data_IF_284202259285
#
_entry.id   IF_284202259285
#
_cell.length_a   1.000
_cell.length_b   1.000
_cell.length_c   1.000
_cell.angle_alpha   90.00
_cell.angle_beta   90.00
_cell.angle_gamma   90.00
#
_symmetry.space_group_name_H-M   'P 1'
#
loop_
_entity.id
_entity.type
_entity.pdbx_description
1 polymer ?
#
# COMPACT_ATOMS: atom_id res chain seq x y z
N UNK A 1 9.02 12.03 22.46
CA UNK A 1 9.20 12.35 21.08
C UNK A 1 8.05 13.45 20.59
N UNK A 2 8.90 14.24 19.67
CA UNK A 2 8.02 14.82 18.81
C UNK A 2 8.07 14.39 17.15
N UNK A 3 6.96 14.16 16.39
CA UNK A 3 7.11 13.17 15.35
C UNK A 3 8.15 13.44 14.39
N UNK A 4 7.98 15.01 14.57
CA UNK A 4 8.64 15.31 13.83
C UNK A 4 11.01 15.36 13.92
N UNK A 5 11.26 15.20 14.85
CA UNK A 5 12.04 14.50 15.25
C UNK A 5 12.30 13.36 14.69
N UNK A 6 11.82 12.61 14.28
CA UNK A 6 11.83 10.95 13.82
C UNK A 6 12.46 11.07 12.48
N UNK A 7 13.52 10.27 12.58
CA UNK A 7 14.52 10.13 10.98
C UNK A 7 13.26 9.28 9.82
N UNK A 8 12.16 9.33 9.85
CA UNK A 8 11.09 8.61 9.48
C UNK A 8 10.10 9.77 8.94
N UNK A 9 10.16 10.74 9.96
CA UNK A 9 8.97 12.07 9.32
C UNK A 9 9.38 12.27 7.81
N UNK A 10 8.10 12.32 7.21
CA UNK A 10 8.47 13.15 5.85
C UNK A 10 6.94 14.34 5.90
N UNK A 11 6.81 14.95 5.21
CA UNK A 11 5.84 15.78 5.08
C UNK A 11 5.25 15.81 3.46
N UNK A 12 5.43 15.04 2.61
CA UNK A 12 5.91 15.18 1.03
C UNK A 12 5.11 13.43 1.21
N UNK A 13 4.27 13.57 -0.37
CA UNK A 13 4.26 11.97 -0.84
C UNK A 13 5.55 11.54 -1.31
N UNK A 14 5.49 10.22 -1.51
CA UNK A 14 6.49 9.54 -2.10
C UNK A 14 6.21 9.03 -3.57
N UNK A 15 6.01 9.63 -4.70
CA UNK A 15 5.99 9.47 -6.32
C UNK A 15 7.38 8.80 -6.98
N UNK A 16 7.26 7.54 -7.63
CA UNK A 16 8.53 7.18 -8.37
C UNK A 16 10.16 7.67 -7.77
N UNK A 17 10.22 7.37 -6.42
CA UNK A 17 11.08 7.24 -6.06
C UNK A 17 11.65 8.82 -5.43
N UNK A 18 10.94 9.52 -5.27
CA UNK A 18 10.99 11.31 -5.14
C UNK A 18 10.03 11.63 -3.79
N UNK A 19 10.54 12.55 -3.25
CA UNK A 19 9.50 12.97 -2.30
C UNK A 19 8.93 14.41 -2.71
N UNK A 20 7.44 14.47 -3.13
CA UNK A 20 6.95 15.29 -3.63
C UNK A 20 5.84 15.97 -3.05
N UNK A 21 5.48 17.27 -3.07
CA UNK A 21 4.29 18.49 -2.43
C UNK A 21 3.30 18.18 -3.84
N UNK A 22 1.99 18.69 -3.52
CA UNK A 22 1.23 19.14 -4.26
C UNK A 22 1.43 20.19 -4.88
N UNK A 23 0.73 20.03 -6.34
CA UNK A 23 0.68 20.61 -7.36
C UNK A 23 0.67 22.00 -6.99
N UNK A 24 -1.06 21.95 -6.41
CA UNK A 24 -1.21 23.19 -5.56
C UNK A 24 -0.54 24.20 -4.71
N UNK A 25 0.36 23.05 -4.35
CA UNK A 25 0.98 23.69 -2.93
C UNK A 25 0.29 23.70 -1.78
N UNK A 26 -0.83 23.12 -1.71
CA UNK A 26 -1.67 23.03 -0.39
C UNK A 26 -1.05 21.99 0.24
N UNK A 27 -1.91 21.95 1.42
CA UNK A 27 -1.59 20.95 2.81
C UNK A 27 -2.42 20.43 3.32
N UNK A 28 -2.34 19.63 4.27
CA UNK A 28 -3.33 19.31 4.81
C UNK A 28 -2.98 18.95 6.17
N UNK A 29 -3.78 19.59 7.13
CA UNK A 29 -2.77 19.37 8.63
C UNK A 29 -3.26 17.81 9.52
N UNK A 30 -2.34 17.24 10.32
CA UNK A 30 -2.59 16.48 11.06
C UNK A 30 -2.12 16.51 12.11
N UNK A 31 -3.23 16.17 12.95
CA UNK A 31 -3.50 16.44 14.57
C UNK A 31 -3.38 15.33 15.44
N UNK A 32 -2.71 15.36 16.52
CA UNK A 32 -2.60 14.45 17.88
C UNK A 32 -4.08 14.25 18.35
N UNK A 33 -5.02 13.47 17.98
CA UNK A 33 -6.58 12.83 18.38
C UNK A 33 -6.10 12.98 20.14
N UNK A 34 -5.60 13.02 20.61
CA UNK A 34 -5.22 13.34 22.23
C UNK A 34 -5.50 14.78 22.81
N UNK A 35 -4.57 15.09 22.17
CA UNK A 35 -4.12 16.85 22.47
C UNK A 35 -4.65 17.87 21.25
N UNK A 36 -5.42 17.60 20.16
CA UNK A 36 -5.63 18.34 19.39
C UNK A 36 -4.43 19.39 18.41
N UNK A 37 -3.29 19.15 18.68
CA UNK A 37 -2.54 19.69 18.31
C UNK A 37 -1.79 18.82 17.07
N UNK A 38 -1.89 20.45 16.65
CA UNK A 38 -1.03 19.85 15.25
C UNK A 38 0.19 19.09 15.20
N UNK A 39 0.63 18.20 14.61
CA UNK A 39 2.01 17.25 14.71
C UNK A 39 2.74 17.01 13.23
N UNK A 40 2.18 18.34 12.14
CA UNK A 40 2.58 17.88 11.18
C UNK A 40 2.07 18.60 9.92
N UNK A 41 2.61 18.63 8.53
CA UNK A 41 1.29 18.63 7.59
C UNK A 41 1.51 17.59 6.26
N UNK A 42 0.83 17.69 5.44
CA UNK A 42 1.02 16.81 4.31
C UNK A 42 0.43 16.94 3.20
N UNK A 43 0.91 17.08 1.95
CA UNK A 43 0.57 17.43 0.41
C UNK A 43 -1.05 17.10 0.37
N UNK A 44 -2.16 18.30 0.27
CA UNK A 44 -3.06 17.93 -0.46
C UNK A 44 -3.19 17.55 -2.14
N UNK A 45 -2.80 16.28 -2.75
CA UNK A 45 -3.07 15.82 -3.96
C UNK A 45 -4.35 15.38 -4.04
N UNK A 46 -4.14 15.80 -5.41
CA UNK A 46 -5.68 15.10 -6.32
C UNK A 46 -5.39 14.53 -7.52
N UNK A 47 -6.25 14.29 -8.23
CA UNK A 47 -6.12 13.85 -9.93
C UNK A 47 -5.14 13.45 -10.20
N UNK A 48 -4.35 14.94 -10.37
CA UNK A 48 -3.32 14.90 -11.20
C UNK A 48 -1.93 13.62 -10.59
N UNK A 49 -1.19 14.25 -9.35
CA UNK A 49 -0.46 13.37 -8.52
C UNK A 49 -0.86 12.26 -8.76
N UNK A 50 -2.11 11.86 -8.93
CA UNK A 50 -2.74 10.58 -8.37
C UNK A 50 -2.38 9.68 -10.09
N UNK A 51 -2.49 10.42 -11.06
CA UNK A 51 -2.07 9.60 -12.42
C UNK A 51 -0.50 9.48 -12.41
N UNK A 52 0.51 10.81 -12.06
CA UNK A 52 1.78 10.33 -11.99
C UNK A 52 2.52 9.10 -11.60
N UNK A 53 1.61 9.10 -10.20
CA UNK A 53 2.26 7.52 -9.35
C UNK A 53 1.64 6.49 -10.17
N UNK A 54 0.57 6.46 -11.22
CA UNK A 54 0.09 5.55 -11.30
C UNK A 54 0.88 5.04 -12.61
N UNK A 55 0.11 6.13 -13.48
CA UNK A 55 1.99 6.54 -14.29
C UNK A 55 3.34 5.81 -14.12
N UNK A 56 3.64 6.35 -13.04
CA UNK A 56 4.93 5.75 -12.76
C UNK A 56 4.96 4.29 -12.12
N UNK A 57 4.25 4.11 -11.39
CA UNK A 57 3.92 2.07 -11.02
C UNK A 57 4.11 1.69 -12.13
N UNK A 58 3.01 1.65 -13.59
CA UNK A 58 3.18 1.40 -14.83
C UNK A 58 4.46 0.85 -15.52
N UNK A 59 5.33 1.95 -15.37
CA UNK A 59 6.12 2.22 -15.99
C UNK A 59 7.61 1.29 -15.61
N UNK A 60 7.40 1.42 -14.19
CA UNK A 60 8.20 0.18 -13.58
C UNK A 60 8.29 -1.08 -13.40
N UNK A 61 6.54 -1.68 -13.62
CA UNK A 61 6.29 -2.88 -13.62
C UNK A 61 6.81 -3.91 -14.95
N UNK A 62 7.33 -3.18 -15.66
CA UNK A 62 7.92 -4.40 -16.59
C UNK A 62 9.09 -4.97 -15.84
N UNK A 63 9.98 -4.27 -15.77
CA UNK A 63 11.52 -4.46 -14.81
C UNK A 63 11.03 -5.38 -13.28
N UNK A 64 10.25 -5.21 -12.79
CA UNK A 64 9.84 -5.70 -11.37
C UNK A 64 8.92 -7.07 -11.41
N UNK A 65 8.16 -7.38 -12.83
CA UNK A 65 7.79 -8.51 -13.12
C UNK A 65 8.64 -9.43 -13.14
N UNK A 66 9.90 -9.08 -13.94
CA UNK A 66 10.38 -9.81 -14.82
C UNK A 66 11.94 -10.18 -13.61
N UNK A 67 11.69 -9.74 -12.62
CA UNK A 67 12.79 -9.97 -11.17
C UNK A 67 11.72 -11.59 -10.72
N UNK A 68 13.35 -12.40 -10.36
CA UNK A 68 12.77 -14.09 -9.96
C UNK A 68 12.18 -13.31 -8.57
N UNK A 69 11.41 -14.45 -8.18
CA UNK A 69 10.36 -14.39 -6.71
C UNK A 69 11.40 -14.61 -5.74
N UNK A 70 12.84 -14.82 -5.99
CA UNK A 70 13.64 -15.00 -4.99
C UNK A 70 14.41 -13.48 -4.99
N UNK A 71 14.47 -13.17 -6.02
CA UNK A 71 14.72 -11.53 -5.92
C UNK A 71 13.83 -10.40 -5.40
N UNK A 72 12.69 -10.40 -5.64
CA UNK A 72 11.71 -9.70 -5.09
C UNK A 72 11.26 -10.55 -3.28
N UNK A 73 11.60 -11.89 -2.99
CA UNK A 73 11.44 -12.08 -1.74
C UNK A 73 12.63 -11.46 -0.70
N UNK A 74 13.94 -11.54 -1.31
CA UNK A 74 15.02 -10.78 -0.49
C UNK A 74 14.64 -9.24 -0.10
N UNK A 75 14.03 -8.67 -1.39
CA UNK A 75 14.00 -7.28 -1.05
C UNK A 75 12.70 -7.19 -0.01
N UNK A 76 11.61 -7.83 0.01
CA UNK A 76 10.71 -8.03 1.18
C UNK A 76 11.09 -8.34 2.72
N UNK A 77 12.04 -9.44 2.52
CA UNK A 77 12.68 -9.76 3.78
C UNK A 77 13.29 -8.58 4.63
N UNK A 78 14.17 -7.75 3.84
CA UNK A 78 14.94 -6.63 4.27
C UNK A 78 13.99 -5.39 4.36
N UNK A 79 13.14 -5.46 3.70
CA UNK A 79 11.73 -4.40 4.55
C UNK A 79 11.35 -4.84 5.78
N UNK A 80 11.14 -6.43 5.82
CA UNK A 80 10.35 -6.74 7.29
C UNK A 80 11.36 -6.33 8.41
N UNK A 81 12.41 -6.88 8.21
CA UNK A 81 13.88 -7.04 9.11
C UNK A 81 14.11 -4.80 9.34
N UNK A 82 14.30 -4.33 8.67
CA UNK A 82 14.18 -2.60 8.85
C UNK A 82 12.71 -2.36 9.65
N UNK A 83 11.63 -3.33 9.35
CA UNK A 83 10.42 -2.85 10.34
C UNK A 83 10.34 -3.23 12.32
N UNK A 84 11.07 -4.31 12.16
CA UNK A 84 11.81 -5.11 13.01
C UNK A 84 12.74 -3.98 14.28
N UNK A 85 13.47 -3.90 13.19
CA UNK A 85 14.52 -2.71 13.83
C UNK A 85 14.28 -1.48 14.16
N UNK A 86 13.48 -1.11 13.51
CA UNK A 86 12.99 0.05 13.94
C UNK A 86 11.11 0.17 14.59
N UNK A 87 11.17 -0.76 15.53
CA UNK A 87 9.55 -0.94 15.74
C UNK A 87 9.33 -0.12 16.64
N UNK A 88 10.50 0.58 17.81
CA UNK A 88 9.83 1.52 18.89
C UNK A 88 9.77 2.33 18.26
N UNK A 89 10.79 3.09 17.28
CA UNK A 89 10.39 4.55 16.43
C UNK A 89 9.09 4.49 15.77
N UNK A 90 8.82 3.45 15.00
CA UNK A 90 7.70 3.16 14.27
C UNK A 90 5.88 3.13 15.26
N UNK A 91 6.40 2.95 16.25
CA UNK A 91 5.27 2.42 17.15
C UNK A 91 4.72 3.59 18.38
N UNK A 92 5.78 4.87 18.24
CA UNK A 92 5.86 6.22 18.88
C UNK A 92 5.32 6.94 17.43
N UNK A 93 5.73 6.91 16.64
CA UNK A 93 4.61 7.96 15.70
C UNK A 93 3.56 7.41 15.39
N UNK A 94 2.94 6.10 15.50
CA UNK A 94 1.80 6.12 15.23
C UNK A 94 0.85 6.23 16.70
N UNK A 95 1.54 5.97 17.86
CA UNK A 95 1.35 6.61 19.29
C UNK A 95 0.55 8.09 19.00
N UNK A 96 1.25 8.99 18.25
CA UNK A 96 1.14 10.49 18.25
C UNK A 96 0.26 10.84 16.97
N UNK A 97 0.15 10.00 15.96
CA UNK A 97 -0.81 10.50 15.13
C UNK A 97 -2.50 9.60 14.96
N UNK A 98 -2.03 8.37 15.45
CA UNK A 98 -3.41 7.68 16.15
C UNK A 98 -4.43 7.90 16.84
N UNK A 99 -3.49 7.88 18.12
CA UNK A 99 -3.83 7.68 19.65
C UNK A 99 -4.03 6.98 20.09
N UNK A 100 -3.64 5.96 19.88
CA UNK A 100 -3.42 4.41 20.34
C UNK A 100 -2.59 4.32 21.17
N UNK A 101 -2.75 3.52 22.52
CA UNK A 101 -1.63 3.11 23.25
C UNK A 101 -0.44 2.34 22.94
N UNK A 102 0.82 2.76 23.09
CA UNK A 102 2.23 2.32 23.03
C UNK A 102 2.10 1.00 22.53
N UNK A 103 1.56 0.28 23.63
CA UNK A 103 1.95 -1.08 23.74
C UNK A 103 0.97 -1.95 22.65
N UNK A 104 -0.43 -1.30 22.19
CA UNK A 104 -0.55 -1.74 21.17
C UNK A 104 -0.12 -1.19 19.85
N UNK A 105 0.65 0.15 19.43
CA UNK A 105 1.32 0.49 18.49
C UNK A 105 2.02 -0.38 18.32
N UNK A 106 3.14 -0.50 19.49
CA UNK A 106 4.20 -1.77 18.97
C UNK A 106 3.57 -3.19 18.57
N UNK A 107 2.40 -3.79 19.17
CA UNK A 107 1.98 -4.67 18.75
C UNK A 107 1.33 -5.20 17.11
N UNK A 108 0.88 -3.37 16.78
CA UNK A 108 0.45 -3.43 15.49
C UNK A 108 1.58 -3.09 14.12
N UNK A 109 2.97 -2.96 14.36
CA UNK A 109 3.82 -2.69 13.97
C UNK A 109 4.50 -4.42 13.60
N UNK A 110 4.19 -5.24 14.83
CA UNK A 110 4.76 -6.43 14.94
C UNK A 110 4.02 -7.45 13.80
N UNK A 111 2.37 -7.08 14.00
CA UNK A 111 1.40 -7.52 13.75
C UNK A 111 1.63 -7.23 11.48
N UNK A 112 1.88 -5.41 11.41
CA UNK A 112 2.33 -5.18 10.13
C UNK A 112 3.34 -5.64 9.22
N UNK A 113 4.62 -6.33 10.13
CA UNK A 113 6.00 -6.77 9.74
C UNK A 113 5.39 -8.33 9.32
N UNK A 114 4.63 -9.24 9.94
CA UNK A 114 4.52 -10.56 9.45
C UNK A 114 3.75 -10.65 8.61
N UNK A 115 2.79 -9.96 7.67
CA UNK A 115 2.25 -9.95 6.51
C UNK A 115 3.85 -9.98 6.05
N UNK A 116 4.48 -8.96 5.87
CA UNK A 116 5.66 -8.93 5.13
C UNK A 116 6.77 -9.62 5.04
N UNK A 117 7.01 -10.70 6.23
CA UNK A 117 7.62 -11.68 6.51
C UNK A 117 7.09 -13.01 5.32
N UNK A 118 5.95 -13.14 5.55
CA UNK A 118 4.68 -14.17 5.44
C UNK A 118 4.78 -14.23 3.69
N UNK A 119 4.22 -13.10 3.61
CA UNK A 119 4.55 -12.63 1.86
C UNK A 119 6.18 -12.66 0.94
N UNK A 120 7.40 -12.29 1.72
CA UNK A 120 8.51 -12.57 1.43
C UNK A 120 8.48 -14.11 0.98
N UNK A 121 8.23 -15.02 1.85
CA UNK A 121 8.05 -16.49 1.78
C UNK A 121 7.22 -17.21 0.49
N UNK A 122 6.02 -16.66 0.75
CA UNK A 122 5.07 -17.47 -0.22
C UNK A 122 5.65 -16.26 -1.77
N UNK A 123 6.00 -15.56 -2.00
CA UNK A 123 6.73 -15.15 -3.09
C UNK A 123 7.37 -16.26 -4.42
N UNK A 124 7.81 -17.37 -3.40
CA UNK A 124 8.45 -18.08 -4.02
C UNK A 124 7.58 -19.63 -4.53
N UNK A 125 6.33 -19.63 -3.66
CA UNK A 125 5.24 -20.44 -3.81
C UNK A 125 4.25 -20.64 -4.66
N UNK A 126 4.24 -19.09 -5.53
CA UNK A 126 2.88 -18.68 -6.26
C UNK A 126 3.48 -19.76 -7.85
N UNK A 127 3.02 -20.74 -7.25
CA UNK A 127 2.65 -21.84 -8.16
C UNK A 127 2.07 -22.24 -9.48
N UNK A 128 1.57 -22.56 -10.92
CA UNK A 128 1.61 -23.30 -11.63
C UNK A 128 0.46 -24.17 -11.23
N UNK A 129 0.15 -24.73 -12.62
CA UNK A 129 -1.25 -25.94 -12.49
C UNK A 129 -0.94 -26.31 -13.87
N UNK A 130 -0.61 -28.10 -13.76
CA UNK A 130 -0.49 -29.18 -14.86
C UNK A 130 -1.95 -29.73 -14.77
N UNK A 131 -2.97 -29.72 -16.00
CA UNK A 131 -4.18 -30.30 -15.42
C UNK A 131 -4.20 -31.08 -16.93
N UNK A 132 -4.47 -32.69 -16.43
CA UNK A 132 -5.44 -33.83 -17.46
C UNK A 132 -6.36 -32.95 -18.20
N UNK A 133 -5.85 -32.68 -19.54
CA UNK A 133 -6.67 -32.55 -21.36
C UNK A 133 -7.78 -34.27 -20.95
N UNK A 134 -8.83 -33.87 -21.62
CA UNK A 134 -9.72 -35.15 -21.48
C UNK A 134 -9.10 -35.78 -22.85
N UNK A 135 -8.14 -35.29 -23.68
CA UNK A 135 -7.38 -35.80 -25.04
C UNK A 135 -6.41 -36.45 -24.65
N UNK A 136 -5.75 -37.14 -25.21
CA UNK A 136 -4.90 -37.91 -24.66
C UNK A 136 -3.31 -37.66 -25.48
N UNK A 137 -3.67 -36.20 -26.37
CA UNK A 137 -2.46 -35.88 -27.41
C UNK A 137 -2.32 -34.31 -27.18
N UNK A 138 -2.77 -33.75 -25.80
CA UNK A 138 -2.13 -32.81 -25.05
C UNK A 138 -2.48 -32.55 -23.89
N UNK A 139 -1.57 -31.28 -23.23
CA UNK A 139 -1.58 -31.22 -21.40
C UNK A 139 -2.23 -29.72 -21.37
N UNK A 140 -2.72 -29.49 -20.65
CA UNK A 140 -2.77 -28.16 -20.03
C UNK A 140 -1.90 -27.53 -18.90
N UNK A 141 -1.39 -26.11 -19.73
CA UNK A 141 -0.31 -26.09 -17.98
C UNK A 141 -1.14 -24.48 -17.73
N UNK A 142 -1.10 -23.94 -16.70
CA UNK A 142 -1.55 -22.66 -15.94
C UNK A 142 -0.29 -22.02 -15.36
N UNK A 143 0.32 -20.95 -15.72
CA UNK A 143 0.77 -19.93 -15.23
C UNK A 143 0.15 -18.90 -14.35
N UNK A 144 0.61 -18.42 -13.62
CA UNK A 144 -0.24 -17.30 -12.80
C UNK A 144 1.06 -15.85 -12.94
N UNK A 145 0.34 -15.36 -13.47
CA UNK A 145 0.77 -14.24 -13.59
C UNK A 145 0.63 -12.78 -12.82
N UNK A 146 1.93 -11.78 -12.36
CA UNK A 146 0.62 -10.34 -11.93
C UNK A 146 0.49 -9.33 -12.83
N UNK A 147 -0.90 -9.10 -12.05
CA UNK A 147 -2.14 -8.64 -12.54
C UNK A 147 -2.03 -7.24 -13.38
N UNK A 148 -0.61 -6.54 -13.07
CA UNK A 148 -0.51 -5.29 -13.35
C UNK A 148 -0.80 -4.24 -11.51
N UNK A 149 -1.11 -2.94 -12.22
CA UNK A 149 -0.69 -1.83 -10.78
C UNK A 149 -1.91 -2.20 -10.14
N UNK A 150 -1.56 -2.10 -8.97
CA UNK A 150 -2.45 -2.14 -7.05
C UNK A 150 -2.78 -0.82 -6.80
N UNK A 151 -3.84 -0.88 -6.89
CA UNK A 151 -4.21 0.46 -5.52
C UNK A 151 -4.55 -0.20 -4.48
N UNK A 152 -4.19 0.55 -3.40
CA UNK A 152 -4.42 0.47 -1.79
C UNK A 152 -5.03 1.65 -1.16
N UNK A 153 -6.16 1.39 -0.63
CA UNK A 153 -6.47 2.24 -0.05
C UNK A 153 -6.92 1.88 1.12
N UNK A 154 -6.89 2.51 2.58
CA UNK A 154 -6.44 1.87 4.25
C UNK A 154 -7.31 3.53 5.28
N UNK A 155 -7.82 2.35 5.63
CA UNK A 155 -8.34 3.08 7.11
C UNK A 155 -7.19 3.75 7.68
N UNK A 156 -7.93 4.30 9.08
CA UNK A 156 -7.17 5.33 9.76
C UNK A 156 -6.72 4.31 11.34
N UNK A 157 -7.58 3.18 11.69
CA UNK A 157 -7.48 2.23 12.88
C UNK A 157 -6.27 1.38 12.66
N UNK A 158 -5.75 0.97 11.76
CA UNK A 158 -4.67 0.38 11.85
C UNK A 158 -3.65 0.64 10.98
N UNK A 159 -2.88 1.77 10.96
CA UNK A 159 -2.42 2.83 9.29
C UNK A 159 -0.78 1.88 9.37
N UNK A 160 -0.53 1.14 9.75
CA UNK A 160 0.64 0.22 9.28
C UNK A 160 -0.14 -1.19 8.89
N UNK A 161 -0.48 -1.99 9.67
CA UNK A 161 -0.76 -3.26 9.04
C UNK A 161 -2.02 -3.73 7.98
N UNK A 162 -2.86 -2.25 7.77
CA UNK A 162 -3.56 -2.52 6.45
C UNK A 162 -2.86 -2.03 5.48
N UNK A 163 -1.94 -1.39 5.54
CA UNK A 163 -1.05 -1.39 3.88
C UNK A 163 -0.26 -2.60 4.24
N UNK A 164 0.32 -3.01 5.14
CA UNK A 164 1.56 -4.27 4.24
C UNK A 164 1.06 -5.66 4.04
N UNK A 165 -0.17 -5.41 4.99
CA UNK A 165 -1.19 -6.64 4.49
C UNK A 165 -1.40 -6.84 2.80
N UNK A 166 -2.12 -5.74 2.28
CA UNK A 166 -2.84 -5.19 0.84
C UNK A 166 -0.99 -5.46 -0.14
N UNK A 167 -0.02 -4.55 0.47
CA UNK A 167 1.13 -4.36 -0.41
C UNK A 167 2.13 -5.29 -1.01
N UNK A 168 2.30 -6.30 0.33
CA UNK A 168 3.28 -7.23 0.42
C UNK A 168 2.74 -8.07 -0.34
N UNK A 169 1.59 -8.94 -0.48
CA UNK A 169 1.43 -9.87 -1.50
C UNK A 169 1.70 -9.38 -3.24
N UNK A 170 1.30 -7.89 -3.35
CA UNK A 170 1.26 -7.73 -4.36
C UNK A 170 1.94 -7.59 -4.74
N UNK A 171 3.54 -7.00 -3.80
CA UNK A 171 4.82 -6.86 -4.31
C UNK A 171 5.25 -8.56 -4.59
N UNK A 172 4.92 -9.15 -3.68
CA UNK A 172 6.21 -10.32 -3.30
C UNK A 172 5.36 -11.49 -5.07
N UNK A 173 4.24 -10.93 -5.90
CA UNK A 173 3.93 -11.74 -7.02
C UNK A 173 4.03 -10.87 -8.16
N UNK A 174 4.75 -9.61 -8.15
CA UNK A 174 5.47 -9.01 -9.09
C UNK A 174 4.59 -7.29 -9.74
N UNK A 175 3.58 -7.06 -8.78
CA UNK A 175 2.73 -6.32 -8.99
C UNK A 175 3.11 -4.86 -8.01
N UNK A 176 3.24 -3.78 -8.68
CA UNK A 176 3.34 -2.64 -8.72
C UNK A 176 2.47 -1.71 -7.84
N UNK A 177 2.22 -0.78 -6.67
CA UNK A 177 1.48 -0.14 -5.39
C UNK A 177 1.60 1.09 -5.57
N UNK A 178 0.35 1.83 -5.39
CA UNK A 178 0.00 3.00 -5.80
C UNK A 178 -1.31 3.10 -4.23
N UNK A 179 -0.60 3.63 -2.61
CA UNK A 179 -1.32 3.65 -1.40
C UNK A 179 -1.80 4.93 -1.01
N UNK A 180 -3.24 4.78 -0.92
CA UNK A 180 -3.79 6.40 -0.56
C UNK A 180 -3.69 5.53 0.98
N UNK A 181 -2.98 6.38 2.23
CA UNK A 181 -3.53 6.33 3.52
C UNK A 181 -4.90 6.76 4.16
N UNK A 182 -5.40 6.56 5.35
CA UNK A 182 -6.42 7.64 5.66
C UNK A 182 -5.52 9.06 6.05
N UNK A 183 -6.55 10.33 5.87
CA UNK A 183 -5.77 11.23 6.11
C UNK A 183 -5.05 11.73 7.33
N UNK A 184 -6.27 11.22 8.44
CA UNK A 184 -5.84 10.93 9.42
C UNK A 184 -4.32 10.32 10.06
N UNK A 185 -3.91 9.75 9.57
CA UNK A 185 -2.72 8.69 9.91
C UNK A 185 -2.02 8.34 8.77
N UNK A 186 -1.50 9.66 8.09
CA UNK A 186 -0.80 9.77 6.74
C UNK A 186 0.92 9.26 7.18
N UNK A 187 1.15 9.41 7.84
CA UNK A 187 3.04 9.45 8.85
C UNK A 187 3.33 8.11 8.72
N UNK A 188 2.45 7.20 9.16
CA UNK A 188 3.06 5.64 9.31
C UNK A 188 2.80 5.41 7.76
N UNK A 189 2.36 5.07 6.84
CA UNK A 189 2.51 5.17 5.80
C UNK A 189 3.70 5.70 4.88
N UNK A 190 3.97 6.84 5.45
CA UNK A 190 5.37 7.64 4.54
C UNK A 190 6.43 6.90 5.74
N UNK A 191 6.60 6.47 6.65
CA UNK A 191 7.77 5.63 7.32
C UNK A 191 8.11 4.63 6.58
N UNK A 192 6.53 3.92 6.44
CA UNK A 192 6.24 2.22 5.47
C UNK A 192 7.66 2.71 4.10
N UNK A 193 7.30 3.86 3.16
CA UNK A 193 7.77 4.24 2.02
C UNK A 193 9.21 4.78 2.87
N UNK A 194 10.31 4.85 3.54
CA UNK A 194 11.17 5.22 3.65
C UNK A 194 11.52 4.00 4.12
N UNK A 195 11.68 3.31 4.60
CA UNK A 195 11.83 1.31 4.96
C UNK A 195 11.84 0.46 3.66
N UNK A 196 10.62 1.07 2.87
CA UNK A 196 11.07 0.63 1.25
C UNK A 196 11.89 1.33 0.20
N UNK A 197 12.61 2.16 0.36
CA UNK A 197 13.48 2.94 0.05
C UNK A 197 14.78 2.04 0.46
N UNK A 198 14.81 2.35 1.66
CA UNK A 198 16.03 1.01 2.35
C UNK A 198 16.33 0.16 2.04
N UNK A 199 15.44 -0.72 1.54
CA UNK A 199 14.99 -2.17 1.62
C UNK A 199 15.50 -2.52 0.48
N UNK A 200 15.16 -1.09 -0.85
CA UNK A 200 15.83 -1.21 -1.99
C UNK A 200 15.35 -1.83 -3.06
N UNK A 201 13.80 -1.45 -3.06
CA UNK A 201 12.41 -1.23 -3.81
C UNK A 201 12.74 -0.51 -5.04
N UNK A 202 12.62 -0.46 -6.14
CA UNK A 202 13.33 0.19 -7.51
C UNK A 202 11.71 1.22 -7.24
N UNK A 203 12.56 2.78 -8.07
CA UNK A 203 11.65 4.15 -8.21
C UNK A 203 10.43 3.32 -8.92
N UNK A 204 9.06 3.85 -8.32
CA UNK A 204 7.67 3.75 -8.85
C UNK A 204 6.85 2.51 -8.32
N UNK A 205 7.97 1.01 -7.62
CA UNK A 205 7.11 0.13 -7.02
C UNK A 205 6.32 0.35 -6.10
N UNK A 206 6.74 1.17 -5.39
CA UNK A 206 6.02 1.44 -4.18
C UNK A 206 5.57 3.05 -3.90
N UNK A 207 4.39 3.61 -4.26
CA UNK A 207 4.33 4.97 -4.18
C UNK A 207 2.59 5.01 -3.12
N UNK A 208 3.62 6.28 -2.06
CA UNK A 208 2.33 6.55 -1.34
C UNK A 208 1.88 8.44 -1.66
N UNK A 209 0.58 8.44 -2.01
CA UNK A 209 0.12 9.79 -2.08
C UNK A 209 -0.98 10.25 -1.10
N UNK A 210 -1.02 11.31 -0.71
CA UNK A 210 -1.80 11.52 0.57
C UNK A 210 -2.98 12.60 -0.34
N UNK A 211 -4.04 13.66 0.50
CA UNK A 211 -4.59 14.64 -0.29
C UNK A 211 -6.63 14.17 -0.17
N UNK A 212 -6.67 14.90 -1.55
CA UNK A 212 -8.29 14.76 -1.59
C UNK A 212 -9.06 13.28 -1.68
N UNK A 213 -9.34 12.72 -0.58
CA UNK A 213 -10.14 11.22 -0.64
C UNK A 213 -10.63 10.77 -2.26
N UNK A 214 -11.69 11.50 -2.13
CA UNK A 214 -12.46 11.88 -3.17
C UNK A 214 -11.66 11.30 -4.99
N UNK A 215 -11.09 13.19 -4.94
CA UNK A 215 -10.33 12.99 -6.39
C UNK A 215 -9.15 11.51 -6.29
N UNK A 216 -8.29 10.98 -5.50
CA UNK A 216 -7.41 10.25 -5.16
C UNK A 216 -8.34 8.74 -5.63
N UNK A 217 -9.24 8.81 -4.78
CA UNK A 217 -10.44 7.63 -4.73
C UNK A 217 -10.55 7.42 -6.62
N UNK A 218 -11.34 8.23 -6.94
CA UNK A 218 -12.13 8.18 -8.05
C UNK A 218 -11.16 7.79 -9.24
N UNK A 219 -9.55 8.74 -9.27
CA UNK A 219 -8.88 8.09 -10.42
C UNK A 219 -8.46 6.52 -9.73
N UNK A 220 -7.66 6.20 -8.56
CA UNK A 220 -7.79 4.93 -8.87
C UNK A 220 -8.79 4.15 -9.10
N UNK A 221 -9.80 4.56 -9.25
CA UNK A 221 -11.13 3.25 -9.15
C UNK A 221 -10.97 3.25 -10.56
N UNK A 222 -11.17 5.07 -11.40
CA UNK A 222 -11.76 4.61 -12.94
C UNK A 222 -10.63 4.68 -13.98
N UNK A 223 -9.37 4.86 -13.24
CA UNK A 223 -7.66 4.72 -14.38
C UNK A 223 -7.91 3.44 -14.79
N UNK A 224 -7.89 3.00 -16.13
CA UNK A 224 -7.88 1.60 -16.45
C UNK A 224 -6.41 0.66 -16.34
N UNK A 225 -5.15 1.60 -16.01
CA UNK A 225 -3.96 1.00 -15.77
C UNK A 225 -4.07 0.36 -14.80
N UNK A 226 -4.35 0.97 -13.37
CA UNK A 226 -4.90 0.28 -12.49
C UNK A 226 -5.79 -1.48 -12.93
N UNK A 227 -5.22 -2.41 -12.20
CA UNK A 227 -6.10 -3.49 -12.04
C UNK A 227 -6.22 -3.83 -10.75
N UNK A 228 -6.27 -3.80 -10.34
CA UNK A 228 -6.99 -4.32 -9.01
C UNK A 228 -6.92 -2.70 -7.96
N UNK A 229 -7.87 -2.82 -7.17
CA UNK A 229 -8.21 -2.13 -6.04
C UNK A 229 -8.30 -3.13 -4.80
N UNK A 230 -7.43 -2.89 -4.09
CA UNK A 230 -7.51 -3.24 -2.34
C UNK A 230 -7.94 -2.11 -1.48
N UNK A 231 -9.10 -2.22 -0.79
CA UNK A 231 -9.93 -1.56 0.15
C UNK A 231 -10.12 -1.94 1.18
N UNK A 232 -10.18 -0.70 2.74
CA UNK A 232 -10.67 -1.18 3.69
C UNK A 232 -11.05 0.02 4.20
N UNK A 233 -12.32 0.12 4.42
CA UNK A 233 -13.16 1.53 5.06
C UNK A 233 -14.54 0.98 5.05
N UNK A 234 -15.16 2.12 5.39
CA UNK A 234 -17.09 2.21 5.71
C UNK A 234 -17.80 1.00 4.07
N UNK A 235 -18.72 0.64 4.53
CA UNK A 235 -19.26 -0.14 3.65
C UNK A 235 -19.86 0.88 2.56
N UNK A 236 -20.55 2.28 2.95
CA UNK A 236 -20.78 3.28 2.01
C UNK A 236 -19.67 3.72 0.69
N UNK A 237 -18.65 3.95 1.29
CA UNK A 237 -17.89 4.09 0.32
C UNK A 237 -17.01 3.09 -0.80
N UNK A 238 -17.12 1.79 0.06
CA UNK A 238 -17.19 0.58 -0.79
C UNK A 238 -17.65 0.53 -1.84
N UNK A 239 -19.05 0.62 -1.54
CA UNK A 239 -20.16 0.59 -2.80
C UNK A 239 -19.96 2.01 -3.83
N UNK A 240 -19.41 2.63 -3.32
CA UNK A 240 -19.10 3.64 -4.60
C UNK A 240 -18.05 3.39 -5.55
N UNK A 241 -16.84 3.10 -4.66
CA UNK A 241 -15.49 2.37 -5.00
C UNK A 241 -15.89 1.29 -5.97
N UNK A 242 -17.27 0.12 -5.53
CA UNK A 242 -16.99 -1.27 -6.29
C UNK A 242 -17.85 0.05 -7.84
N UNK A 243 -18.88 0.76 -7.59
CA UNK A 243 -19.65 1.26 -8.39
C UNK A 243 -18.82 1.73 -9.85
N UNK A 244 -17.36 3.05 -9.32
CA UNK A 244 -16.76 3.35 -9.98
C UNK A 244 -15.88 2.13 -11.04
N UNK A 245 -15.28 0.97 -10.28
CA UNK A 245 -14.37 0.49 -11.07
C UNK A 245 -15.25 -0.80 -11.90
N UNK A 246 -16.72 -0.82 -12.33
CA UNK A 246 -17.58 -1.88 -12.89
C UNK A 246 -16.99 -1.41 -14.09
N UNK A 247 -16.94 -0.36 -14.85
CA UNK A 247 -16.58 0.31 -15.87
C UNK A 247 -15.56 0.27 -16.64
N UNK A 248 -14.35 -0.71 -16.05
CA UNK A 248 -13.25 -1.00 -16.27
C UNK A 248 -13.18 -2.68 -15.91
N UNK A 249 -13.95 -3.32 -15.27
CA UNK A 249 -14.63 -4.61 -14.80
C UNK A 249 -12.81 -5.10 -13.97
N UNK A 250 -12.39 -4.37 -12.97
CA UNK A 250 -11.41 -4.36 -12.43
C UNK A 250 -11.23 -5.37 -11.33
N UNK A 251 -10.52 -6.22 -10.43
CA UNK A 251 -11.06 -7.13 -9.58
C UNK A 251 -10.73 -5.81 -7.96
N UNK A 252 -11.83 -5.78 -7.43
CA UNK A 252 -11.33 -5.33 -6.54
C UNK A 252 -11.99 -6.13 -4.91
N UNK A 253 -11.26 -5.97 -4.21
CA UNK A 253 -11.23 -6.84 -2.92
C UNK A 253 -11.14 -5.89 -1.63
N UNK A 254 -12.32 -5.95 -0.68
CA UNK A 254 -12.59 -4.87 0.63
C UNK A 254 -12.86 -5.81 1.47
N UNK A 255 -12.38 -5.06 2.71
CA UNK A 255 -12.86 -5.31 3.91
C UNK A 255 -13.98 -4.05 4.83
N UNK A 256 -15.05 -4.06 4.71
CA UNK A 256 -16.00 -3.24 5.80
C UNK A 256 -16.54 -3.71 6.78
N UNK A 257 -16.54 -3.26 7.37
CA UNK A 257 -17.82 -3.29 8.88
C UNK A 257 -19.20 -2.86 7.89
N UNK A 258 -20.12 -3.51 8.88
CA UNK A 258 -19.93 -4.64 9.71
C UNK A 258 -19.82 -6.45 8.92
N UNK A 259 -19.73 -6.65 7.98
CA UNK A 259 -19.90 -7.98 7.05
C UNK A 259 -18.42 -7.91 6.19
N UNK A 260 -17.42 -9.06 7.13
CA UNK A 260 -16.65 -9.80 6.06
C UNK A 260 -16.84 -9.83 4.99
N UNK A 261 -17.28 -10.18 3.79
CA UNK A 261 -16.82 -10.75 3.06
C UNK A 261 -15.52 -11.23 1.94
N UNK A 262 -14.97 -12.80 2.44
CA UNK A 262 -13.86 -12.71 1.62
C UNK A 262 -14.16 -13.20 0.05
N UNK A 263 -14.24 -12.43 -1.01
CA UNK A 263 -14.39 -13.27 -2.21
C UNK A 263 -12.95 -14.05 -2.46
N UNK A 264 -12.32 -15.40 -2.67
CA UNK A 264 -11.55 -16.10 -2.97
C UNK A 264 -11.16 -15.17 -4.83
#
# INVERSE_FOLDING_TARGET
MNITDSKFYRDKCFINGEWVGADSGETISVNNPATLKEIGTVPKCGTNETKRAIEAANAAWPEWRARSARQRSDILRKWFDLMIENKEELAQMMTIEQGKPINESRGEIGYGASFVEWFSEEAKRVYGDTIPDPMTDRRIVVLKQPVGVVASITPWNFPNAMITRKCAPALAVGCPVVIKPASQTPFSALALAVLAEEAGFPKGILNVITGKASEIGDELATNPIVRKLSFTGSTEIGKILLEKCSGTVKSVYGTWRPCSFYCI
#
